data_IF_055906241350
#
_entry.id   IF_055906241350
#
_cell.length_a   1.000
_cell.length_b   1.000
_cell.length_c   1.000
_cell.angle_alpha   90.00
_cell.angle_beta   90.00
_cell.angle_gamma   90.00
#
_symmetry.space_group_name_H-M   'P 1'
#
loop_
_entity.id
_entity.type
_entity.pdbx_description
1 polymer ?
#
# COMPACT_ATOMS: atom_id res chain seq x y z
N UNK A 1 15.76 19.29 17.66
CA UNK A 1 14.95 19.90 16.49
C UNK A 1 14.46 19.03 15.62
N UNK A 2 12.98 19.48 16.17
CA UNK A 2 11.64 18.54 15.67
C UNK A 2 11.75 18.12 14.53
N UNK A 3 12.07 16.97 13.78
CA UNK A 3 12.03 16.52 12.51
C UNK A 3 9.77 15.95 12.45
N UNK A 4 9.17 17.44 12.29
CA UNK A 4 7.84 16.56 11.70
C UNK A 4 8.15 16.24 10.81
N UNK A 5 8.29 15.34 10.34
CA UNK A 5 7.04 14.67 9.00
C UNK A 5 6.44 14.78 9.25
N UNK A 6 6.33 16.15 8.90
CA UNK A 6 4.86 16.69 7.56
C UNK A 6 4.60 15.48 6.91
N UNK A 7 3.83 14.22 7.26
CA UNK A 7 2.92 13.78 6.31
C UNK A 7 2.14 14.34 5.18
N UNK A 8 3.14 14.76 4.50
CA UNK A 8 2.03 15.56 2.89
C UNK A 8 0.81 15.14 2.99
N UNK A 9 -0.12 15.63 3.21
CA UNK A 9 -1.46 15.45 3.39
C UNK A 9 -1.31 15.88 1.70
N UNK A 10 -2.13 14.71 0.64
CA UNK A 10 -2.17 14.68 -0.71
C UNK A 10 -3.62 15.30 -0.48
N UNK A 11 -3.52 15.97 -1.18
CA UNK A 11 -5.30 16.25 -2.05
C UNK A 11 -6.17 15.16 -2.98
N UNK A 12 -6.93 14.64 -3.38
CA UNK A 12 -7.63 13.65 -3.91
C UNK A 12 -6.73 13.50 -5.53
N UNK A 13 -6.74 14.66 -6.34
CA UNK A 13 -5.95 15.10 -7.34
C UNK A 13 -4.73 14.28 -7.05
N UNK A 14 -3.78 14.92 -6.37
CA UNK A 14 -2.61 14.40 -5.86
C UNK A 14 -2.34 13.31 -5.76
N UNK A 15 -3.29 12.13 -5.27
CA UNK A 15 -2.94 11.47 -4.74
C UNK A 15 -3.14 10.25 -5.85
N UNK A 16 -3.89 11.09 -7.31
CA UNK A 16 -4.56 10.19 -8.30
C UNK A 16 -2.87 10.75 -9.03
N UNK A 17 -2.20 11.43 -9.37
CA UNK A 17 -1.68 11.79 -10.32
C UNK A 17 0.37 11.86 -9.29
N UNK A 18 0.37 11.48 -8.29
CA UNK A 18 1.51 11.61 -7.67
C UNK A 18 2.15 10.22 -8.33
N UNK A 19 1.32 8.87 -8.10
CA UNK A 19 1.69 7.78 -8.37
C UNK A 19 2.09 7.04 -9.59
N UNK A 20 3.23 6.91 -10.13
CA UNK A 20 2.91 5.97 -11.28
C UNK A 20 3.08 4.55 -11.23
N UNK A 21 2.55 3.69 -10.58
CA UNK A 21 2.30 2.31 -10.39
C UNK A 21 1.08 1.73 -10.69
N UNK A 22 0.98 0.17 -10.89
CA UNK A 22 -0.23 -0.37 -11.23
C UNK A 22 -1.06 -0.20 -10.52
N UNK A 23 -2.46 -0.55 -10.41
CA UNK A 23 -3.51 -0.41 -9.87
C UNK A 23 -4.46 -1.23 -10.41
N UNK A 24 -4.77 -2.02 -9.20
CA UNK A 24 -5.51 -3.07 -9.40
C UNK A 24 -6.94 -3.31 -8.11
N UNK A 25 -7.61 -4.85 -8.29
CA UNK A 25 -8.33 -5.16 -7.32
C UNK A 25 -7.48 -6.57 -6.98
N UNK A 26 -7.20 -6.84 -5.66
CA UNK A 26 -6.68 -7.83 -5.39
C UNK A 26 -7.47 -8.53 -3.92
N UNK A 27 -7.16 -10.36 -4.34
CA UNK A 27 -7.34 -10.88 -2.90
C UNK A 27 -5.92 -11.10 -1.99
N UNK A 28 -5.95 -10.59 -0.53
CA UNK A 28 -4.98 -11.29 0.47
C UNK A 28 -4.94 -12.44 0.51
N UNK A 29 -3.83 -12.74 0.37
CA UNK A 29 -3.68 -14.76 0.30
C UNK A 29 -2.91 -15.07 1.77
N UNK A 30 -1.94 -13.96 1.89
CA UNK A 30 -1.01 -14.15 3.19
C UNK A 30 -0.65 -12.87 3.19
N UNK A 31 -0.36 -12.79 4.93
CA UNK A 31 0.24 -11.53 5.00
C UNK A 31 1.76 -12.44 6.21
N UNK A 32 2.74 -11.82 6.24
CA UNK A 32 3.90 -12.22 7.12
C UNK A 32 4.62 -11.51 7.68
N UNK A 33 4.82 -11.16 8.59
CA UNK A 33 5.52 -10.00 9.90
C UNK A 33 7.48 -10.47 9.60
N UNK A 34 8.13 -9.24 8.94
CA UNK A 34 9.45 -9.63 9.20
C UNK A 34 10.34 -8.66 10.02
N UNK A 35 11.35 -9.01 9.99
CA UNK A 35 12.31 -8.18 11.08
C UNK A 35 13.90 -7.95 9.69
N UNK A 36 13.84 -7.05 9.56
CA UNK A 36 15.70 -7.08 9.06
C UNK A 36 16.55 -6.16 10.07
N UNK A 37 17.72 -6.99 10.60
CA UNK A 37 18.53 -6.43 11.27
C UNK A 37 19.69 -5.93 10.55
N UNK A 38 20.01 -4.78 11.11
CA UNK A 38 21.28 -4.15 10.73
C UNK A 38 22.01 -3.97 11.55
N UNK A 39 22.79 -5.16 12.02
CA UNK A 39 23.75 -5.32 13.42
C UNK A 39 22.53 -5.39 14.71
N UNK A 40 22.84 -4.10 15.55
CA UNK A 40 21.89 -3.84 16.83
C UNK A 40 20.62 -3.14 16.25
N UNK A 41 20.43 -2.76 14.92
CA UNK A 41 19.33 -1.96 14.46
C UNK A 41 18.19 -2.85 13.92
N UNK A 42 16.75 -3.46 14.14
CA UNK A 42 16.37 -3.64 14.22
C UNK A 42 15.06 -3.00 12.91
N UNK A 43 14.50 -3.49 12.21
CA UNK A 43 13.38 -2.67 11.22
C UNK A 43 12.11 -4.03 11.11
N UNK A 44 10.68 -3.32 11.43
CA UNK A 44 9.78 -4.23 11.07
C UNK A 44 9.03 -4.23 10.08
N UNK A 45 8.60 -5.30 9.33
CA UNK A 45 7.68 -4.59 8.15
C UNK A 45 6.80 -6.09 8.36
N UNK A 46 5.87 -6.00 6.81
CA UNK A 46 4.84 -6.95 6.73
C UNK A 46 5.10 -7.21 5.52
N UNK A 47 4.90 -8.23 4.57
CA UNK A 47 5.11 -8.64 3.07
C UNK A 47 3.65 -9.24 2.99
N UNK A 48 2.70 -9.00 2.33
CA UNK A 48 1.44 -9.37 1.87
C UNK A 48 1.83 -9.99 0.53
N UNK A 49 0.80 -10.81 0.65
CA UNK A 49 0.81 -11.80 -1.04
C UNK A 49 -0.85 -11.34 -1.35
N UNK A 50 -0.66 -10.35 -2.82
CA UNK A 50 -2.06 -10.16 -3.16
C UNK A 50 -2.66 -10.90 -4.63
N UNK A 51 -3.60 -11.91 -4.64
CA UNK A 51 -3.92 -12.40 -5.54
C UNK A 51 -4.13 -11.14 -6.65
N UNK A 52 -3.98 -10.76 -7.91
CA UNK A 52 -4.51 -9.45 -8.78
C UNK A 52 -5.71 -10.18 -9.00
N UNK A 53 -6.69 -9.70 -8.57
CA UNK A 53 -8.16 -10.04 -9.57
C UNK A 53 -8.54 -9.08 -10.92
N UNK A 54 -8.08 -8.00 -10.98
CA UNK A 54 -8.57 -7.27 -11.59
C UNK A 54 -7.72 -5.85 -12.10
N UNK A 55 -7.25 -5.61 -12.97
CA UNK A 55 -5.80 -4.45 -13.51
C UNK A 55 -6.89 -2.98 -14.14
N UNK A 56 -6.41 -1.82 -13.23
CA UNK A 56 -7.22 -0.76 -13.91
C UNK A 56 -5.81 0.17 -14.50
N UNK A 57 -4.73 -0.17 -14.48
CA UNK A 57 -3.96 0.50 -15.11
C UNK A 57 -2.17 -0.32 -14.22
N UNK A 58 -1.29 0.30 -15.61
CA UNK A 58 0.17 -0.89 -15.12
C UNK A 58 -0.14 -2.15 -16.25
N UNK A 59 1.32 -2.62 -16.02
CA UNK A 59 1.24 -3.38 -16.56
C UNK A 59 1.46 -4.70 -16.03
N UNK A 60 0.56 -5.05 -15.54
CA UNK A 60 -0.02 -6.26 -14.36
C UNK A 60 -0.92 -7.26 -15.09
N UNK A 61 -0.76 -8.44 -15.00
CA UNK A 61 -1.75 -9.15 -15.27
C UNK A 61 -2.54 -9.86 -14.24
N UNK A 62 -4.08 -9.77 -14.88
CA UNK A 62 -5.11 -10.65 -13.69
C UNK A 62 -4.48 -12.23 -13.55
N UNK A 63 -4.42 -12.59 -12.28
CA UNK A 63 -4.26 -13.85 -12.08
C UNK A 63 -2.54 -14.08 -11.60
N UNK A 64 -2.11 -12.93 -11.51
CA UNK A 64 -0.68 -13.09 -11.08
C UNK A 64 -0.97 -12.95 -9.36
N UNK A 65 0.64 -12.78 -8.93
CA UNK A 65 0.39 -12.96 -6.93
C UNK A 65 1.40 -12.01 -7.34
N UNK A 66 1.25 -10.87 -6.90
CA UNK A 66 2.43 -9.91 -6.46
C UNK A 66 2.42 -9.67 -4.66
N UNK A 67 3.53 -9.21 -4.26
CA UNK A 67 4.06 -9.34 -3.18
C UNK A 67 4.75 -7.47 -2.92
N UNK A 68 3.57 -7.00 -1.94
CA UNK A 68 3.78 -5.77 -1.16
C UNK A 68 4.48 -5.87 0.28
N UNK A 69 5.00 -4.59 -0.09
CA UNK A 69 5.83 -4.26 1.63
C UNK A 69 5.18 -3.19 1.94
N UNK A 70 4.95 -3.79 3.61
CA UNK A 70 4.16 -2.63 4.45
C UNK A 70 5.09 -2.21 5.49
N UNK A 71 4.09 -1.22 6.20
CA UNK A 71 4.68 -1.13 7.66
C UNK A 71 4.10 -1.84 8.38
N UNK A 72 4.61 -2.69 9.48
CA UNK A 72 4.08 -3.03 10.42
C UNK A 72 4.15 -2.23 11.59
N UNK A 73 2.91 -1.33 12.43
CA UNK A 73 3.16 -0.95 13.43
C UNK A 73 3.59 -1.81 14.41
N UNK A 74 4.26 -1.80 15.15
CA UNK A 74 5.11 -2.75 15.99
C UNK A 74 4.49 -3.30 17.22
N UNK A 75 4.24 -4.33 17.31
CA UNK A 75 4.40 -5.01 18.64
C UNK A 75 4.45 -4.00 19.85
N UNK A 76 3.51 -4.26 20.41
CA UNK A 76 3.71 -3.16 21.76
C UNK A 76 3.66 -1.92 21.77
N UNK A 77 2.14 -1.88 21.68
CA UNK A 77 1.89 -0.64 22.31
C UNK A 77 2.32 0.43 21.55
N UNK A 78 2.97 0.76 20.47
CA UNK A 78 3.19 2.31 19.64
C UNK A 78 2.21 1.89 18.46
N UNK A 79 1.19 2.82 18.39
CA UNK A 79 0.74 3.27 17.48
C UNK A 79 1.51 4.08 16.58
N UNK A 80 1.20 3.80 15.68
CA UNK A 80 2.23 4.72 14.52
C UNK A 80 0.70 5.52 13.28
N UNK A 81 0.70 6.77 13.65
CA UNK A 81 -0.40 7.16 12.64
C UNK A 81 -0.39 7.03 11.32
N UNK A 82 -1.50 6.87 10.84
CA UNK A 82 -1.60 6.68 9.25
C UNK A 82 -1.53 5.45 8.81
N UNK A 83 -1.37 4.28 9.77
CA UNK A 83 -1.19 2.90 9.19
C UNK A 83 -2.77 2.11 9.59
N UNK A 84 -3.49 2.62 10.14
CA UNK A 84 -4.93 2.16 10.23
C UNK A 84 -5.30 0.88 9.37
N UNK A 85 -5.49 1.58 8.23
CA UNK A 85 -6.13 0.59 6.85
C UNK A 85 -5.39 -0.71 6.62
N UNK A 86 -3.63 -0.78 6.78
CA UNK A 86 -2.82 -1.78 6.57
C UNK A 86 -2.91 -2.89 7.56
N UNK A 87 -2.93 -1.93 8.92
CA UNK A 87 -3.36 -2.24 10.41
C UNK A 87 -4.51 -3.63 10.23
N UNK A 88 -5.19 -3.30 9.40
CA UNK A 88 -6.55 -3.83 9.21
C UNK A 88 -6.34 -5.20 8.51
N UNK A 89 -5.60 -5.10 7.74
CA UNK A 89 -5.25 -5.92 6.29
C UNK A 89 -5.26 -7.63 7.18
N UNK A 90 -6.02 -8.66 6.64
CA UNK A 90 -6.18 -9.85 6.99
C UNK A 90 -5.83 -10.93 5.58
N UNK A 91 -5.54 -11.79 6.05
CA UNK A 91 -5.61 -13.11 4.55
C UNK A 91 -7.36 -13.07 4.03
N UNK A 92 -8.02 -13.49 2.75
CA UNK A 92 -9.20 -13.35 2.79
C UNK A 92 -9.95 -12.03 2.03
N UNK A 93 -9.28 -11.10 2.76
CA UNK A 93 -10.09 -10.02 2.58
C UNK A 93 -9.54 -9.50 0.85
N UNK A 94 -11.05 -8.05 0.52
CA UNK A 94 -10.49 -8.06 -1.09
C UNK A 94 -10.27 -6.34 -0.62
N UNK A 95 -9.49 -5.73 -2.16
CA UNK A 95 -9.41 -4.47 -1.63
C UNK A 95 -8.91 -3.94 -3.32
N UNK A 96 -9.03 -2.62 -3.22
CA UNK A 96 -8.15 -1.81 -4.63
C UNK A 96 -7.04 -1.25 -3.98
N UNK A 97 -5.60 -1.42 -4.36
CA UNK A 97 -4.43 -1.34 -4.15
C UNK A 97 -3.62 -0.33 -5.55
N UNK A 98 -3.29 0.83 -4.92
CA UNK A 98 -2.83 1.58 -5.67
C UNK A 98 -1.13 1.44 -5.01
N UNK A 99 0.00 1.21 -5.43
CA UNK A 99 1.27 1.33 -4.17
C UNK A 99 2.25 2.13 -4.96
N UNK A 100 2.54 3.02 -3.84
CA UNK A 100 3.41 3.80 -3.27
C UNK A 100 4.82 3.76 -4.33
N UNK A 101 5.30 2.53 -4.81
CA UNK A 101 6.01 2.71 -5.29
C UNK A 101 6.63 0.65 -5.74
N UNK A 102 6.99 0.69 -7.12
CA UNK A 102 7.76 -0.72 -7.31
C UNK A 102 8.85 -0.91 -7.43
N UNK A 103 9.64 -1.55 -6.67
CA UNK A 103 11.15 -1.64 -6.14
C UNK A 103 11.67 -2.45 -7.43
N UNK A 104 13.17 -1.18 -7.84
CA UNK A 104 13.49 -2.24 -8.66
C UNK A 104 15.00 -2.42 -8.12
N UNK A 105 15.89 -3.34 -9.41
CA UNK A 105 16.95 -3.79 -8.32
C UNK A 105 17.72 -3.13 -7.84
N UNK A 106 18.11 -1.39 -8.03
CA UNK A 106 19.05 -0.67 -7.46
C UNK A 106 18.41 0.60 -6.06
N UNK A 107 16.80 -0.46 -5.81
CA UNK A 107 16.85 0.06 -4.72
C UNK A 107 17.03 -0.85 -3.58
N UNK A 108 18.19 0.28 -2.81
CA UNK A 108 18.77 -0.53 -1.30
C UNK A 108 18.50 0.85 -0.27
N UNK A 109 19.23 0.30 0.45
CA UNK A 109 19.05 0.67 1.85
C UNK A 109 20.53 -0.30 2.54
N UNK A 110 21.25 1.19 2.98
CA UNK A 110 22.82 0.38 3.83
C UNK A 110 22.92 1.05 4.89
N UNK A 111 22.59 0.28 6.08
CA UNK A 111 22.94 1.29 7.35
C UNK A 111 23.86 -0.34 8.29
N UNK A 112 25.04 0.23 9.27
CA UNK A 112 26.51 -0.18 9.40
C UNK A 112 26.75 -1.70 8.41
N UNK A 113 27.33 -1.06 7.36
CA UNK A 113 27.98 -1.88 5.85
C UNK A 113 26.96 -2.90 5.55
N UNK A 114 25.92 -2.69 5.75
CA UNK A 114 24.74 -3.81 5.34
C UNK A 114 24.02 -3.03 4.12
N UNK A 115 24.01 -3.86 3.38
CA UNK A 115 23.06 -3.55 2.11
C UNK A 115 21.81 -4.41 2.26
N UNK A 116 20.59 -3.64 2.24
CA UNK A 116 19.52 -4.18 1.97
C UNK A 116 18.52 -4.03 0.42
N UNK A 117 18.54 -5.30 -0.32
CA UNK A 117 17.92 -4.90 -1.67
C UNK A 117 16.43 -5.14 -1.34
N UNK A 118 15.82 -4.10 -1.59
CA UNK A 118 13.89 -3.86 -1.45
C UNK A 118 13.39 -4.83 -2.52
N UNK A 119 13.77 -4.85 -3.37
CA UNK A 119 13.70 -6.20 -4.52
C UNK A 119 13.49 -7.59 -4.28
N UNK A 120 14.19 -8.16 -3.34
CA UNK A 120 14.90 -9.22 -2.74
C UNK A 120 13.45 -9.41 -1.80
N UNK A 121 12.13 -8.44 -1.82
CA UNK A 121 11.46 -8.55 0.05
C UNK A 121 10.45 -8.56 -0.89
N UNK A 122 10.18 -7.73 -1.67
CA UNK A 122 8.59 -7.64 -2.31
C UNK A 122 8.93 -6.86 -4.19
N UNK A 123 7.72 -6.73 -4.31
CA UNK A 123 7.24 -6.22 -5.98
C UNK A 123 7.05 -4.71 -5.89
N UNK A 124 6.60 -4.49 -4.67
CA UNK A 124 6.03 -3.25 -4.40
C UNK A 124 5.86 -2.68 -3.12
N UNK A 125 5.63 -1.17 -2.61
CA UNK A 125 5.77 -0.60 -1.37
C UNK A 125 4.36 -0.15 -1.39
N UNK A 126 3.53 -0.22 -0.18
CA UNK A 126 2.14 0.93 0.21
C UNK A 126 2.39 1.72 0.67
N UNK A 127 3.88 2.09 1.06
CA UNK A 127 4.38 3.33 2.12
C UNK A 127 3.63 3.07 3.13
N UNK A 128 3.05 4.03 3.85
CA UNK A 128 2.04 4.03 5.18
C UNK A 128 0.92 3.52 4.77
N UNK A 129 0.33 2.89 3.48
CA UNK A 129 -1.43 2.69 3.01
C UNK A 129 -1.93 3.66 3.53
N UNK A 130 -1.84 5.02 3.76
CA UNK A 130 -2.99 5.64 3.67
C UNK A 130 -3.04 6.10 2.08
N UNK A 131 -2.97 6.00 0.96
CA UNK A 131 -3.60 6.51 -0.07
C UNK A 131 -3.53 5.28 -1.57
N UNK A 132 -2.79 4.37 -1.17
CA UNK A 132 -3.50 3.38 -1.95
C UNK A 132 -3.77 2.34 -1.72
N UNK A 133 -4.58 2.15 -0.55
CA UNK A 133 -5.68 0.94 -0.09
C UNK A 133 -7.22 1.46 0.18
N UNK A 134 -7.57 0.64 -0.65
CA UNK A 134 -9.61 0.94 -0.30
C UNK A 134 -9.68 -0.75 0.16
N UNK A 135 -9.60 -0.94 1.38
CA UNK A 135 -9.98 -2.45 2.22
C UNK A 135 -11.33 -2.51 2.14
N UNK A 136 -12.12 -3.68 1.73
CA UNK A 136 -13.39 -4.49 2.24
C UNK A 136 -13.01 -4.96 3.69
N UNK A 137 -14.05 -4.22 4.27
CA UNK A 137 -14.34 -4.72 5.79
C UNK A 137 -15.59 -5.44 6.27
N UNK A 138 -15.66 -6.02 7.43
CA UNK A 138 -17.10 -6.80 7.58
C UNK A 138 -18.26 -5.30 7.86
N UNK A 139 -17.41 -3.88 8.00
CA UNK A 139 -17.65 -2.95 8.88
C UNK A 139 -18.21 -2.00 7.47
N UNK A 140 -17.94 -2.46 6.11
CA UNK A 140 -17.82 -1.85 5.44
C UNK A 140 -16.71 -1.27 4.61
N UNK A 141 -16.07 0.29 3.52
CA UNK A 141 -15.13 0.24 2.83
C UNK A 141 -14.36 1.19 3.78
N UNK A 142 -13.28 0.52 4.09
CA UNK A 142 -11.96 1.64 4.82
C UNK A 142 -10.51 1.82 3.86
N UNK A 143 -10.63 3.35 4.20
CA UNK A 143 -9.89 4.12 3.16
C UNK A 143 -9.46 4.97 3.71
N UNK A 144 -8.98 6.27 3.10
CA UNK A 144 -8.61 7.67 3.41
C UNK A 144 -9.32 8.62 3.40
N UNK A 145 -10.21 9.07 3.85
CA UNK A 145 -11.66 9.77 4.27
C UNK A 145 -11.39 11.16 3.87
N UNK A 146 -10.25 11.66 4.58
CA UNK A 146 -9.52 13.29 4.26
C UNK A 146 -8.67 13.47 3.01
N UNK A 147 -7.79 12.48 2.31
CA UNK A 147 -7.89 11.98 0.97
C UNK A 147 -8.95 12.40 -0.02
N UNK A 148 -9.69 11.10 0.25
CA UNK A 148 -10.90 10.91 -0.57
C UNK A 148 -11.97 11.40 -0.64
N UNK A 149 -12.36 12.83 -0.43
CA UNK A 149 -13.14 13.72 0.22
C UNK A 149 -14.53 12.79 -1.22
N UNK A 150 -14.88 13.23 -2.23
CA UNK A 150 -15.58 12.82 -3.25
C UNK A 150 -16.30 11.45 -3.00
N UNK A 151 -15.78 10.90 -2.77
CA UNK A 151 -16.08 9.31 -2.38
C UNK A 151 -17.02 9.06 -0.72
N UNK A 152 -18.08 8.64 -1.00
CA UNK A 152 -19.07 8.39 0.01
C UNK A 152 -18.32 7.76 1.02
N UNK A 153 -18.43 7.88 2.10
CA UNK A 153 -17.80 6.76 3.32
C UNK A 153 -18.60 5.46 3.16
N UNK A 154 -20.41 5.52 2.88
CA UNK A 154 -21.10 4.28 3.17
C UNK A 154 -20.68 3.89 1.54
N UNK A 155 -19.55 4.15 0.49
CA UNK A 155 -20.03 3.54 -0.55
C UNK A 155 -19.59 1.69 -0.58
N UNK A 156 -20.66 1.21 -1.97
CA UNK A 156 -20.22 0.28 -2.03
C UNK A 156 -19.16 -0.27 -2.40
N UNK A 157 -18.18 -1.80 -2.30
CA UNK A 157 -17.06 -2.05 -2.84
C UNK A 157 -16.95 -1.72 -4.43
N UNK A 158 -18.13 -2.09 -5.09
CA UNK A 158 -18.37 -1.73 -6.49
C UNK A 158 -18.78 -0.19 -6.96
N UNK A 159 -19.42 0.41 -5.94
CA UNK A 159 -19.06 2.26 -5.71
C UNK A 159 -17.91 2.61 -6.05
N UNK A 160 -16.86 2.06 -5.20
CA UNK A 160 -15.60 2.27 -5.03
C UNK A 160 -14.72 2.01 -6.26
N UNK A 161 -15.17 1.15 -7.18
CA UNK A 161 -14.83 0.70 -8.45
C UNK A 161 -14.62 1.28 -9.71
N UNK A 162 -16.00 2.01 -9.69
CA UNK A 162 -16.69 2.99 -10.39
C UNK A 162 -15.92 4.31 -10.07
N UNK A 163 -15.59 4.78 -9.12
CA UNK A 163 -15.07 6.07 -8.31
C UNK A 163 -13.48 6.14 -9.10
N UNK A 164 -13.22 4.80 -8.58
CA UNK A 164 -11.74 4.78 -8.88
C UNK A 164 -11.29 4.47 -10.26
N UNK A 165 -12.16 4.24 -10.89
CA UNK A 165 -11.47 3.55 -13.16
C UNK A 165 -12.29 4.95 -13.56
N UNK A 166 -12.81 6.00 -13.02
CA UNK A 166 -13.20 7.07 -13.28
C UNK A 166 -11.85 8.38 -13.32
N UNK A 167 -11.61 7.75 -12.39
CA UNK A 167 -10.30 8.57 -12.22
C UNK A 167 -8.54 8.13 -12.45
N UNK A 168 -8.50 6.67 -12.31
CA UNK A 168 -7.62 6.33 -12.61
C UNK A 168 -7.02 6.62 -14.59
N UNK A 169 -6.33 7.49 -14.66
CA UNK A 169 -5.56 7.53 -16.33
C UNK A 169 -4.74 6.49 -16.66
N UNK A 170 -4.66 6.17 -17.52
CA UNK A 170 -3.25 5.19 -18.35
C UNK A 170 -1.79 6.01 -17.99
N UNK A 171 -0.67 5.21 -17.75
CA UNK A 171 0.38 6.10 -17.75
C UNK A 171 0.60 6.82 -18.88
N UNK A 172 0.58 8.14 -18.99
CA UNK A 172 1.10 9.07 -20.25
C UNK A 172 2.13 8.65 -20.68
N UNK A 173 2.22 7.84 -22.49
CA UNK A 173 3.22 7.48 -22.89
C UNK A 173 4.02 9.09 -23.40
#
# INVERSE_FOLDING_TARGET
PEHQSEMAFLSEKEAFQTYHTPAFQGTIRAIRDIAIHFGEHTNYYAIAKIHVDKVYRGDLDAGETVTVLLPRPIYLHTWVEGTEIVSAMRAGMRGYFIPVRQYKADDTYTKNGLTLYYSDLANYSLGGGNYGVFLETDDGLLFNRETYTTLSPNCTFEQAEAYLTARLKPFSE
#
